data_IF_434451411033
#
_entry.id   IF_434451411033
#
_cell.length_a   1.000
_cell.length_b   1.000
_cell.length_c   1.000
_cell.angle_alpha   90.00
_cell.angle_beta   90.00
_cell.angle_gamma   90.00
#
_symmetry.space_group_name_H-M   'P 1'
#
loop_
_entity.id
_entity.type
_entity.pdbx_description
1 polymer ?
#
# COMPACT_ATOMS: atom_id res chain seq x y z
N UNK A 1 15.88 -3.44 8.77
CA UNK A 1 16.28 -3.92 10.11
C UNK A 1 15.93 -2.90 11.37
N UNK A 2 16.68 -2.06 11.47
CA UNK A 2 17.13 -0.54 12.16
C UNK A 2 15.76 0.64 12.08
N UNK A 3 14.62 0.10 11.27
CA UNK A 3 13.15 1.03 11.26
C UNK A 3 12.61 0.29 12.17
N UNK A 4 12.49 -0.95 12.80
CA UNK A 4 11.97 -1.45 13.53
C UNK A 4 12.70 -1.47 14.93
N UNK A 5 13.77 -1.06 14.95
CA UNK A 5 14.81 -1.40 16.43
C UNK A 5 15.85 -2.61 16.33
N UNK A 6 15.40 -2.98 15.03
CA UNK A 6 16.19 -4.44 15.20
C UNK A 6 17.60 -4.02 14.82
N UNK A 7 18.48 -4.95 15.46
CA UNK A 7 19.85 -4.71 15.41
C UNK A 7 21.17 -5.73 14.93
N UNK A 8 19.98 -6.56 14.38
CA UNK A 8 21.00 -8.11 13.57
C UNK A 8 21.33 -8.08 12.36
N UNK A 9 22.21 -8.73 12.29
CA UNK A 9 23.21 -9.05 10.72
C UNK A 9 21.89 -8.39 9.62
N UNK A 10 23.21 -7.88 8.84
CA UNK A 10 22.50 -7.07 7.58
C UNK A 10 22.41 -8.58 7.01
N UNK A 11 21.07 -9.16 6.42
CA UNK A 11 20.84 -10.39 5.31
C UNK A 11 20.15 -9.59 4.01
N UNK A 12 19.86 -10.67 2.84
CA UNK A 12 19.21 -10.17 2.12
C UNK A 12 17.51 -9.68 2.44
N UNK A 13 16.85 -9.71 1.52
CA UNK A 13 15.20 -9.50 1.70
C UNK A 13 14.47 -10.14 2.58
N UNK A 14 13.71 -10.27 4.14
CA UNK A 14 13.46 -10.89 4.43
C UNK A 14 11.52 -11.48 4.03
N UNK A 15 11.07 -12.43 4.69
CA UNK A 15 10.18 -13.11 4.05
C UNK A 15 8.74 -11.52 3.72
N UNK A 16 8.52 -10.71 5.10
CA UNK A 16 7.72 -9.87 5.15
C UNK A 16 8.07 -8.38 4.40
N UNK A 17 9.15 -8.01 4.05
CA UNK A 17 9.61 -7.26 2.86
C UNK A 17 9.39 -7.39 1.16
N UNK A 18 9.46 -8.98 0.93
CA UNK A 18 9.20 -9.53 -0.48
C UNK A 18 7.62 -9.60 -0.38
N UNK A 19 6.86 -9.83 0.58
CA UNK A 19 5.25 -9.90 0.66
C UNK A 19 4.78 -8.61 0.23
N UNK A 20 5.81 -7.60 1.07
CA UNK A 20 5.27 -5.87 1.16
C UNK A 20 5.54 -5.43 -0.37
N UNK A 21 6.55 -5.88 -0.93
CA UNK A 21 6.95 -5.12 -2.81
C UNK A 21 5.68 -5.99 -3.47
N UNK A 22 5.87 -7.35 -3.21
CA UNK A 22 4.57 -7.61 -4.20
C UNK A 22 3.23 -7.00 -3.82
N UNK A 23 2.87 -6.78 -2.91
CA UNK A 23 1.67 -6.12 -2.61
C UNK A 23 1.71 -4.67 -3.03
N UNK A 24 2.48 -4.21 -3.46
CA UNK A 24 2.80 -3.14 -3.58
C UNK A 24 2.96 -2.77 -5.44
N UNK A 25 3.35 -4.09 -6.05
CA UNK A 25 3.35 -4.22 -7.47
C UNK A 25 2.40 -4.25 -7.52
N UNK A 26 1.93 -5.41 -7.11
CA UNK A 26 -0.15 -6.15 -7.54
C UNK A 26 -0.95 -4.47 -7.18
N UNK A 27 -0.76 -3.85 -6.86
CA UNK A 27 -1.32 -2.89 -6.09
C UNK A 27 -1.16 -1.54 -7.49
N UNK A 28 -0.24 -1.19 -7.51
CA UNK A 28 0.06 -0.43 -8.78
C UNK A 28 0.03 -0.64 -10.29
N UNK A 29 0.61 -1.97 -10.47
CA UNK A 29 0.40 -2.69 -11.97
C UNK A 29 -0.85 -2.49 -12.98
N UNK A 30 -2.16 -2.43 -12.23
CA UNK A 30 -3.11 -2.29 -13.37
C UNK A 30 -3.21 -0.65 -13.28
N UNK A 31 -2.57 0.50 -12.96
CA UNK A 31 -2.57 1.67 -13.53
C UNK A 31 -1.72 2.15 -13.95
N UNK A 32 -0.25 1.39 -14.56
CA UNK A 32 0.70 1.61 -15.20
C UNK A 32 0.08 1.68 -16.33
N UNK A 33 0.85 2.74 -17.02
CA UNK A 33 0.63 2.91 -18.50
C UNK A 33 1.53 1.54 -19.58
N UNK A 34 0.48 1.12 -20.76
CA UNK A 34 1.39 0.35 -21.81
C UNK A 34 2.73 0.87 -22.12
N UNK A 35 3.57 -0.45 -22.98
CA UNK A 35 4.48 -0.33 -23.45
C UNK A 35 4.54 0.68 -24.51
N UNK A 36 3.61 0.83 -25.20
CA UNK A 36 3.50 1.62 -26.09
C UNK A 36 3.40 3.51 -25.80
N UNK A 37 2.84 3.06 -25.29
CA UNK A 37 2.76 4.94 -23.93
C UNK A 37 3.53 5.37 -22.93
N UNK A 38 4.49 4.25 -22.83
CA UNK A 38 5.33 4.87 -21.91
C UNK A 38 6.59 3.27 -21.79
N UNK A 39 7.21 3.28 -22.89
CA UNK A 39 8.38 2.46 -22.99
C UNK A 39 9.52 2.37 -22.65
N UNK A 40 9.59 2.53 -21.07
CA UNK A 40 10.32 2.60 -20.13
C UNK A 40 10.32 1.11 -19.08
N UNK A 41 11.33 0.65 -18.95
CA UNK A 41 11.21 -0.08 -17.32
C UNK A 41 11.18 0.67 -16.18
N UNK A 42 9.87 0.59 -15.38
CA UNK A 42 9.89 0.86 -14.29
C UNK A 42 10.23 0.24 -13.10
N UNK A 43 11.38 0.53 -12.06
CA UNK A 43 11.78 0.42 -10.56
C UNK A 43 11.00 1.19 -9.93
N UNK A 44 10.25 0.40 -8.86
CA UNK A 44 10.33 1.26 -7.73
C UNK A 44 11.15 0.93 -5.96
N UNK A 45 11.49 1.56 -5.46
CA UNK A 45 12.53 1.55 -4.77
C UNK A 45 11.80 1.62 -3.26
N UNK A 46 11.46 0.64 -2.49
CA UNK A 46 10.73 1.66 -1.09
C UNK A 46 11.75 1.28 0.37
N UNK A 47 12.77 2.16 0.93
CA UNK A 47 13.31 2.14 2.07
C UNK A 47 12.21 2.81 3.15
N UNK A 48 12.29 2.00 4.25
CA UNK A 48 11.87 2.46 5.23
C UNK A 48 12.08 2.63 6.42
N UNK A 49 12.06 3.99 6.82
CA UNK A 49 13.36 4.69 7.81
C UNK A 49 12.80 4.98 9.01
N UNK A 50 11.52 4.48 9.20
CA UNK A 50 10.87 4.74 10.62
C UNK A 50 9.26 4.11 10.45
N UNK A 51 8.86 3.60 11.50
CA UNK A 51 7.70 3.10 11.51
C UNK A 51 7.22 2.66 12.52
N UNK A 52 4.96 2.80 12.07
CA UNK A 52 4.40 2.42 13.61
C UNK A 52 3.26 2.34 12.98
N UNK A 53 3.70 0.99 11.83
CA UNK A 53 1.95 0.45 11.02
C UNK A 53 2.13 0.74 10.11
N UNK A 54 1.18 -0.93 9.44
CA UNK A 54 1.21 -0.26 8.02
C UNK A 54 2.20 0.05 6.74
N UNK A 55 3.52 0.10 6.92
CA UNK A 55 4.96 0.26 5.90
C UNK A 55 4.51 -0.46 4.46
N UNK A 56 3.63 -1.49 4.18
CA UNK A 56 2.90 -1.79 2.86
C UNK A 56 2.28 -0.59 2.17
N UNK A 57 1.14 0.09 3.10
CA UNK A 57 0.40 0.74 2.60
C UNK A 57 1.19 2.32 2.45
N UNK A 58 1.88 2.87 2.95
CA UNK A 58 2.82 3.55 2.75
C UNK A 58 3.88 3.68 1.65
N UNK A 59 4.13 2.26 1.22
CA UNK A 59 5.07 1.90 -0.01
C UNK A 59 3.84 2.12 -1.47
N UNK A 60 3.13 1.89 -1.16
CA UNK A 60 2.24 2.19 -2.10
C UNK A 60 1.79 3.57 -2.63
N UNK A 61 1.01 4.21 -1.30
CA UNK A 61 1.35 5.75 -1.74
C UNK A 61 2.25 6.26 -2.53
N UNK A 62 3.80 6.46 -1.49
CA UNK A 62 4.78 6.53 -1.30
C UNK A 62 4.96 6.74 -3.22
N UNK A 63 5.28 5.10 -3.63
CA UNK A 63 5.38 4.33 -5.24
C UNK A 63 4.53 5.43 -5.69
N UNK A 64 3.44 5.38 -5.62
CA UNK A 64 2.59 5.70 -7.11
C UNK A 64 2.96 7.44 -6.94
N UNK A 65 3.10 8.40 -5.84
CA UNK A 65 3.46 9.55 -5.81
C UNK A 65 4.86 9.97 -6.82
N UNK A 66 5.75 9.22 -6.24
CA UNK A 66 7.43 8.88 -7.10
C UNK A 66 7.30 8.66 -8.37
N UNK A 67 6.00 7.86 -8.94
CA UNK A 67 6.02 7.95 -10.25
C UNK A 67 5.42 8.96 -11.14
N UNK A 68 4.36 9.22 -10.31
CA UNK A 68 3.79 10.69 -10.51
C UNK A 68 4.60 11.62 -10.65
N UNK A 69 5.84 11.84 -9.91
CA UNK A 69 6.82 12.92 -9.72
C UNK A 69 7.85 12.53 -10.83
N UNK A 70 8.05 11.61 -11.04
CA UNK A 70 8.99 10.43 -12.60
C UNK A 70 8.36 10.96 -13.63
N UNK A 71 6.67 11.95 -13.84
CA UNK A 71 6.59 11.99 -15.29
C UNK A 71 5.75 10.66 -15.71
N UNK A 72 5.67 9.79 -15.20
CA UNK A 72 5.05 8.49 -15.59
C UNK A 72 3.43 8.78 -15.48
N UNK A 73 2.78 8.22 -16.79
CA UNK A 73 1.33 8.72 -17.01
C UNK A 73 0.77 7.91 -16.48
N UNK A 74 0.68 7.91 -15.32
CA UNK A 74 -0.62 6.65 -14.15
C UNK A 74 -1.88 7.06 -15.00
N UNK A 75 -2.49 5.56 -15.12
CA UNK A 75 -4.01 5.94 -15.49
C UNK A 75 -5.05 6.72 -14.64
N UNK A 76 -4.65 6.29 -13.39
CA UNK A 76 -4.95 6.66 -12.25
C UNK A 76 -4.14 6.46 -10.81
N UNK A 77 -4.09 7.58 -9.60
CA UNK A 77 -3.30 7.27 -8.52
C UNK A 77 -4.22 6.45 -7.87
N UNK A 78 -3.03 5.61 -7.15
CA UNK A 78 -3.23 4.40 -6.17
C UNK A 78 -2.92 4.66 -4.84
N UNK A 79 -3.83 4.59 -3.68
CA UNK A 79 -3.14 5.05 -2.69
C UNK A 79 -3.74 3.55 -1.56
N UNK A 80 -3.42 3.58 -0.66
CA UNK A 80 -3.54 2.22 0.14
C UNK A 80 -3.94 2.45 1.89
N UNK A 81 -4.70 1.55 2.23
CA UNK A 81 -5.03 1.54 3.78
C UNK A 81 -4.89 0.77 4.49
N UNK A 82 -4.86 0.54 5.76
CA UNK A 82 -5.25 -0.62 6.62
C UNK A 82 -6.43 -0.62 7.49
N UNK A 83 -7.16 -1.72 7.71
CA UNK A 83 -8.33 -1.59 8.51
C UNK A 83 -8.15 -2.93 9.53
N UNK A 84 -7.93 -2.62 10.98
CA UNK A 84 -7.85 -3.27 11.98
C UNK A 84 -9.03 -3.86 12.64
N UNK A 85 -8.90 -4.99 13.35
CA UNK A 85 -10.21 -5.50 14.36
C UNK A 85 -9.88 -5.95 15.32
N UNK A 86 -10.60 -5.49 16.63
CA UNK A 86 -10.71 -5.95 17.79
C UNK A 86 -11.80 -6.31 18.06
N UNK A 87 -12.24 -7.41 18.64
CA UNK A 87 -12.97 -8.87 19.10
C UNK A 87 -13.23 -9.09 20.44
N UNK A 88 -14.59 -8.97 21.32
CA UNK A 88 -14.61 -9.68 22.48
C UNK A 88 -15.18 -10.95 21.81
N UNK A 89 -14.87 -12.11 22.96
CA UNK A 89 -15.72 -13.59 22.23
C UNK A 89 -16.09 -14.49 23.66
N UNK A 90 -17.12 -15.11 23.48
CA UNK A 90 -17.94 -16.01 24.29
C UNK A 90 -16.76 -17.08 24.60
N UNK A 91 -16.97 -17.81 25.32
CA UNK A 91 -16.41 -19.19 25.77
C UNK A 91 -16.27 -20.33 24.81
N UNK A 92 -17.59 -19.90 23.52
CA UNK A 92 -18.12 -20.57 22.36
C UNK A 92 -16.89 -19.86 21.51
N UNK A 93 -16.18 -19.29 21.44
CA UNK A 93 -15.74 -18.40 20.72
C UNK A 93 -16.23 -17.90 19.33
N UNK A 94 -17.60 -17.36 19.59
CA UNK A 94 -18.39 -16.44 18.95
C UNK A 94 -18.24 -15.10 19.21
N UNK A 95 -18.44 -14.21 18.10
CA UNK A 95 -17.86 -12.44 18.21
C UNK A 95 -19.08 -12.44 18.85
N UNK A 96 -18.75 -11.68 20.14
CA UNK A 96 -20.57 -11.07 20.91
C UNK A 96 -20.10 -9.50 20.93
N UNK A 97 -18.96 -8.47 20.49
CA UNK A 97 -18.65 -7.37 20.45
C UNK A 97 -17.04 -7.13 19.75
N UNK A 98 -17.60 -6.24 18.96
CA UNK A 98 -16.15 -5.82 17.77
C UNK A 98 -16.36 -4.77 17.05
N UNK A 99 -15.11 -4.01 17.17
CA UNK A 99 -14.36 -2.73 16.69
C UNK A 99 -13.63 -2.85 15.63
N UNK A 100 -13.92 -2.01 14.86
CA UNK A 100 -13.21 -1.71 13.24
C UNK A 100 -12.04 -0.39 13.66
N UNK A 101 -11.24 -0.61 13.09
CA UNK A 101 -10.01 0.72 13.26
C UNK A 101 -9.51 0.96 12.01
N UNK A 102 -9.26 1.99 11.70
CA UNK A 102 -8.62 2.63 10.19
C UNK A 102 -7.24 3.20 10.61
N UNK A 103 -6.48 2.79 9.80
CA UNK A 103 -4.95 3.14 9.79
C UNK A 103 -4.27 2.56 10.84
N UNK A 104 -4.49 1.54 11.47
CA UNK A 104 -4.01 0.84 12.38
C UNK A 104 -2.42 1.40 12.73
N UNK A 105 -2.14 1.29 14.01
CA UNK A 105 -0.49 1.45 14.33
C UNK A 105 0.17 0.05 14.58
N UNK A 106 1.11 0.06 14.95
CA UNK A 106 2.12 -1.28 15.25
C UNK A 106 1.28 -2.06 16.25
N UNK A 107 0.91 -1.52 17.88
CA UNK A 107 0.11 -1.87 18.38
C UNK A 107 -1.45 -2.38 18.56
N UNK A 108 -1.85 -2.05 17.46
CA UNK A 108 -3.40 -2.29 17.05
C UNK A 108 -3.04 -3.60 16.16
N UNK A 109 -2.15 -3.81 15.27
CA UNK A 109 -1.68 -4.75 14.49
C UNK A 109 -1.23 -6.19 15.02
N UNK A 110 -0.67 -5.52 16.65
CA UNK A 110 0.47 -6.44 17.22
C UNK A 110 -0.97 -7.36 17.98
N UNK A 111 -1.81 -6.48 19.08
CA UNK A 111 -2.94 -7.11 19.47
C UNK A 111 -4.58 -7.58 18.96
N UNK A 112 -4.80 -6.62 17.59
CA UNK A 112 -6.07 -6.56 17.09
C UNK A 112 -5.96 -8.47 16.42
N UNK A 113 -7.12 -8.44 16.03
CA UNK A 113 -7.72 -9.50 15.59
C UNK A 113 -7.31 -9.83 13.89
N UNK A 114 -7.29 -8.66 13.22
CA UNK A 114 -7.14 -8.68 11.83
C UNK A 114 -6.89 -7.47 11.31
N UNK A 115 -5.55 -7.55 10.62
CA UNK A 115 -4.82 -6.32 9.57
C UNK A 115 -5.57 -6.44 7.99
N UNK A 116 -6.22 -6.11 7.90
CA UNK A 116 -7.09 -5.93 6.58
C UNK A 116 -6.28 -4.50 5.50
N UNK A 117 -5.45 -5.04 4.83
CA UNK A 117 -4.96 -3.57 3.52
C UNK A 117 -5.87 -3.87 2.51
N UNK A 118 -5.94 -2.43 2.00
CA UNK A 118 -7.22 -1.93 1.34
C UNK A 118 -5.99 -0.65 -0.34
N UNK A 119 -5.78 -1.68 -1.61
CA UNK A 119 -5.35 -0.22 -2.15
C UNK A 119 -6.04 -0.37 -3.29
N UNK A 120 -6.42 0.48 -4.23
CA UNK A 120 -6.88 1.06 -5.07
C UNK A 120 -6.99 2.38 -5.26
N UNK A 121 -7.78 2.62 -6.42
CA UNK A 121 -8.16 4.03 -7.01
C UNK A 121 -9.64 4.32 -6.28
N UNK A 122 -9.82 5.95 -7.39
CA UNK A 122 -11.25 6.52 -6.66
C UNK A 122 -12.29 5.62 -7.03
N UNK A 123 -12.02 4.40 -8.38
CA UNK A 123 -12.77 3.67 -8.64
C UNK A 123 -13.08 2.32 -8.06
N UNK A 124 -11.82 1.84 -7.77
CA UNK A 124 -11.88 0.59 -7.45
C UNK A 124 -10.90 0.01 -6.82
N UNK A 125 -10.42 -1.15 -5.90
CA UNK A 125 -9.82 -1.94 -5.66
C UNK A 125 -8.58 -2.06 -6.62
N UNK A 126 -7.63 -1.81 -6.99
CA UNK A 126 -6.80 -2.65 -7.40
C UNK A 126 -5.85 -4.02 -6.61
N UNK A 127 -5.85 -4.12 -5.00
CA UNK A 127 -4.77 -4.83 -4.38
C UNK A 127 -5.28 -5.25 -3.33
N UNK A 128 -5.04 -5.91 -2.50
CA UNK A 128 -5.97 -6.47 -1.33
C UNK A 128 -5.10 -7.47 -0.32
N UNK A 129 -4.90 -7.54 0.75
CA UNK A 129 -3.89 -8.30 1.75
C UNK A 129 -5.08 -8.40 3.10
N UNK A 130 -5.64 -9.79 3.60
CA UNK A 130 -5.91 -10.14 4.39
C UNK A 130 -5.34 -10.87 5.38
N UNK A 131 -5.34 -10.80 6.70
CA UNK A 131 -4.56 -11.12 7.85
C UNK A 131 -5.19 -11.53 8.96
N UNK A 132 -5.81 -12.60 9.20
CA UNK A 132 -6.74 -12.90 10.32
C UNK A 132 -6.02 -13.57 11.19
N UNK A 133 -6.07 -13.15 12.80
CA UNK A 133 -5.73 -14.43 13.41
C UNK A 133 -6.88 -15.14 13.89
N UNK A 134 -8.29 -15.16 13.85
CA UNK A 134 -9.15 -15.60 14.25
C UNK A 134 -9.60 -16.56 13.37
N UNK A 135 -10.17 -17.61 13.43
CA UNK A 135 -10.11 -19.16 12.36
C UNK A 135 -11.57 -18.65 11.46
N UNK A 136 -12.03 -17.09 11.71
CA UNK A 136 -12.88 -16.37 10.72
C UNK A 136 -13.58 -15.83 11.15
N UNK A 137 -14.40 -14.45 10.18
CA UNK A 137 -15.24 -13.41 10.65
C UNK A 137 -16.84 -13.38 9.97
N UNK A 138 -17.69 -13.23 10.35
CA UNK A 138 -18.83 -12.93 9.50
C UNK A 138 -18.16 -11.79 8.48
N UNK A 139 -19.26 -12.19 6.81
CA UNK A 139 -19.28 -11.41 6.20
C UNK A 139 -19.32 -9.85 6.19
N UNK A 140 -20.55 -9.32 6.96
CA UNK A 140 -20.68 -8.57 7.66
C UNK A 140 -19.58 -7.50 8.19
N UNK A 141 -19.12 -8.48 8.80
CA UNK A 141 -17.62 -7.43 9.13
C UNK A 141 -16.61 -7.10 8.52
N UNK A 142 -16.61 -8.30 7.23
CA UNK A 142 -15.61 -7.95 6.36
C UNK A 142 -16.11 -6.80 5.23
N UNK A 143 -17.49 -6.76 5.30
CA UNK A 143 -18.35 -5.88 4.27
C UNK A 143 -18.04 -4.32 5.08
N UNK A 144 -18.18 -4.33 6.28
CA UNK A 144 -18.09 -2.73 7.21
C UNK A 144 -16.86 -2.40 6.73
N UNK A 145 -15.54 -3.49 7.19
CA UNK A 145 -14.04 -3.33 6.70
C UNK A 145 -13.73 -2.42 5.78
N UNK A 146 -14.15 -3.20 4.35
CA UNK A 146 -14.30 -2.25 2.72
C UNK A 146 -14.95 -1.05 3.02
N UNK A 147 -15.82 -1.20 3.38
CA UNK A 147 -16.37 0.49 3.50
C UNK A 147 -15.80 1.27 4.18
N UNK A 148 -15.58 1.29 5.46
CA UNK A 148 -14.19 1.87 6.32
C UNK A 148 -13.01 2.27 5.97
N UNK A 149 -12.37 1.19 5.02
CA UNK A 149 -11.28 1.22 3.88
C UNK A 149 -11.56 2.28 2.44
N UNK A 150 -12.33 1.98 2.48
CA UNK A 150 -13.00 2.74 1.24
C UNK A 150 -12.70 4.31 1.43
N UNK A 151 -13.76 4.27 2.66
CA UNK A 151 -13.71 5.81 2.95
C UNK A 151 -12.25 6.42 3.23
N UNK A 152 -11.32 5.89 4.31
CA UNK A 152 -9.93 6.44 4.32
C UNK A 152 -9.27 6.24 3.02
N UNK A 153 -9.21 5.75 2.39
CA UNK A 153 -8.21 5.39 1.08
C UNK A 153 -8.88 6.60 0.27
N UNK A 154 -10.27 7.46 0.38
CA UNK A 154 -10.55 8.60 -0.59
C UNK A 154 -9.82 9.90 0.49
N UNK A 155 -10.05 9.99 1.31
CA UNK A 155 -9.07 10.89 1.98
C UNK A 155 -7.93 10.73 2.12
N UNK A 156 -6.86 9.75 1.95
CA UNK A 156 -5.49 9.58 1.45
C UNK A 156 -5.17 10.48 -0.46
N UNK A 157 -6.47 9.69 -0.86
CA UNK A 157 -6.28 9.75 -2.47
C UNK A 157 -6.03 11.56 -2.51
N UNK A 158 -7.14 12.15 -1.44
CA UNK A 158 -7.40 13.76 -1.90
C UNK A 158 -5.96 14.23 -1.36
N UNK A 159 -5.78 13.89 -0.30
CA UNK A 159 -3.79 14.70 0.16
C UNK A 159 -2.77 14.42 -0.58
N UNK A 160 -2.90 12.93 -1.41
CA UNK A 160 -1.88 12.36 -2.45
C UNK A 160 -2.15 13.52 -3.94
N UNK A 161 -3.87 13.75 -3.98
CA UNK A 161 -3.58 14.70 -5.58
C UNK A 161 -3.55 16.14 -4.96
N UNK A 162 -3.71 16.57 -3.69
CA UNK A 162 -3.21 18.10 -3.08
C UNK A 162 -1.21 18.08 -3.05
N UNK A 163 -0.89 17.30 -3.17
CA UNK A 163 0.55 16.75 -3.36
C UNK A 163 0.88 17.16 -4.54
N UNK A 164 0.66 15.80 -5.49
CA UNK A 164 0.92 15.50 -6.70
C UNK A 164 -0.33 15.46 -7.84
N UNK A 165 -0.97 16.42 -8.52
CA UNK A 165 -2.16 16.15 -9.12
C UNK A 165 -2.17 15.90 -10.33
N UNK A 166 -1.06 15.78 -10.94
CA UNK A 166 -0.70 14.92 -12.21
C UNK A 166 0.74 14.73 -12.48
N UNK A 167 0.65 13.38 -14.02
CA UNK A 167 2.32 13.75 -13.67
C UNK A 167 3.13 14.67 -14.18
N UNK A 168 4.62 14.70 -13.78
CA UNK A 168 5.39 15.93 -13.97
C UNK A 168 6.01 15.48 -15.03
N UNK A 169 6.45 16.74 -16.26
CA UNK A 169 6.74 17.05 -17.34
C UNK A 169 8.40 16.04 -17.26
N UNK A 170 8.69 15.21 -17.89
CA UNK A 170 9.88 14.58 -17.77
C UNK A 170 10.98 15.18 -18.54
N UNK A 171 12.06 15.33 -17.40
CA UNK A 171 13.12 16.03 -17.70
C UNK A 171 13.61 15.82 -19.30
N UNK A 172 14.17 17.01 -19.89
CA UNK A 172 15.34 16.36 -21.22
C UNK A 172 16.41 15.82 -20.95
N UNK A 173 16.96 15.92 -20.03
CA UNK A 173 18.14 15.45 -19.95
C UNK A 173 18.03 13.31 -19.78
N UNK A 174 17.06 13.35 -19.43
CA UNK A 174 16.78 12.02 -19.52
C UNK A 174 16.57 11.26 -21.17
N UNK A 175 16.13 12.33 -22.24
CA UNK A 175 16.18 11.87 -23.31
C UNK A 175 17.66 11.73 -23.98
N UNK A 176 18.45 12.26 -23.91
CA UNK A 176 19.52 12.74 -23.94
C UNK A 176 20.76 11.18 -23.53
N UNK A 177 20.81 11.13 -21.98
CA UNK A 177 21.06 9.76 -21.85
C UNK A 177 20.81 8.50 -22.37
N UNK A 178 19.07 8.28 -22.62
CA UNK A 178 18.78 7.05 -23.93
C UNK A 178 19.75 6.89 -25.12
N UNK A 179 19.88 8.36 -25.67
CA UNK A 179 20.56 8.21 -27.11
C UNK A 179 21.77 7.74 -27.27
N UNK A 180 22.51 8.79 -25.91
CA UNK A 180 23.84 8.36 -26.28
C UNK A 180 24.49 6.82 -25.66
N UNK A 181 23.26 6.13 -25.19
CA UNK A 181 23.80 4.61 -25.44
C UNK A 181 23.33 3.64 -26.23
N UNK A 182 22.77 4.61 -27.58
CA UNK A 182 22.53 3.84 -28.83
C UNK A 182 23.47 4.08 -29.89
N UNK A 183 24.48 4.79 -29.60
CA UNK A 183 25.67 4.97 -30.40
C UNK A 183 26.98 4.05 -29.91
#
# INVERSE_FOLDING_TARGET
>A
PFSVGDTGRFGGQNRREIGHGALAERSIAPVVPSEQEFPYAIRISSEIMESNGSTSMASVCAGTMSLLAAGVPLKRPVAGISVGLVTEQNDQHEITTYKTLLDIIGSEDFYGDMDFKLCGTSEGVTGYQLDLKLPGIPLSILEEAIHVAKAGRTDVLKVMNDAIAAPAQMSPVSYTHLRAHET
#
